data_IF_472525816211
#
_entry.id   IF_472525816211
#
_cell.length_a   1.000
_cell.length_b   1.000
_cell.length_c   1.000
_cell.angle_alpha   90.00
_cell.angle_beta   90.00
_cell.angle_gamma   90.00
#
_symmetry.space_group_name_H-M   'P 1'
#
loop_
_entity.id
_entity.type
_entity.pdbx_description
1 polymer ?
#
# COMPACT_ATOMS: atom_id res chain seq x y z
N UNK A 1 3.67 17.47 -36.98
CA UNK A 1 3.69 16.33 -35.87
C UNK A 1 4.75 16.63 -34.92
N UNK A 2 4.90 17.00 -33.85
CA UNK A 2 6.12 16.97 -33.03
C UNK A 2 6.59 16.15 -32.34
N UNK A 3 7.68 15.40 -32.52
CA UNK A 3 8.52 14.21 -31.79
C UNK A 3 8.71 14.56 -30.28
N UNK A 4 8.98 15.73 -30.43
CA UNK A 4 9.28 16.51 -28.71
C UNK A 4 8.45 16.30 -27.89
N UNK A 5 7.11 16.86 -28.18
CA UNK A 5 5.62 16.49 -27.05
C UNK A 5 5.44 15.20 -27.09
N UNK A 6 5.60 14.17 -27.67
CA UNK A 6 5.66 13.00 -27.38
C UNK A 6 6.64 12.67 -27.20
N UNK A 7 7.93 12.65 -26.59
CA UNK A 7 9.01 12.62 -25.53
C UNK A 7 8.71 12.98 -24.45
N UNK A 8 8.03 14.50 -24.12
CA UNK A 8 7.71 15.14 -22.96
C UNK A 8 6.43 14.24 -22.39
N UNK A 9 5.42 13.64 -23.07
CA UNK A 9 4.44 12.78 -22.41
C UNK A 9 4.82 11.76 -22.06
N UNK A 10 6.03 11.39 -22.77
CA UNK A 10 6.00 9.95 -22.24
C UNK A 10 6.87 10.13 -21.02
N UNK A 11 8.03 10.91 -21.14
CA UNK A 11 8.77 11.31 -19.55
C UNK A 11 7.11 11.81 -18.52
N UNK A 12 6.96 12.51 -18.59
CA UNK A 12 5.51 12.22 -17.70
C UNK A 12 4.96 11.42 -17.21
N UNK A 13 4.77 10.86 -18.13
CA UNK A 13 4.25 9.20 -17.64
C UNK A 13 5.07 8.55 -17.03
N UNK A 14 6.38 8.60 -16.78
CA UNK A 14 7.72 7.70 -16.04
C UNK A 14 8.16 8.47 -14.92
N UNK A 15 7.80 9.86 -15.14
CA UNK A 15 7.74 10.34 -13.40
C UNK A 15 6.30 11.02 -12.75
N UNK A 16 5.80 10.81 -12.90
CA UNK A 16 4.52 11.01 -12.27
C UNK A 16 4.27 9.98 -11.23
N UNK A 17 4.26 10.58 -9.88
CA UNK A 17 4.23 10.19 -8.73
C UNK A 17 2.80 9.41 -8.79
N UNK A 18 2.44 8.10 -8.63
CA UNK A 18 1.14 7.52 -8.46
C UNK A 18 0.54 8.15 -6.88
N UNK A 19 1.00 8.74 -6.12
CA UNK A 19 0.65 9.04 -4.96
C UNK A 19 0.66 10.68 -4.72
N UNK A 20 0.85 11.55 -6.07
CA UNK A 20 1.23 12.95 -5.93
C UNK A 20 -0.68 13.03 -5.31
N UNK A 21 -1.48 12.84 -5.61
CA UNK A 21 -2.58 12.80 -4.77
C UNK A 21 -2.98 12.83 -3.50
N UNK A 22 -2.38 12.01 -3.09
CA UNK A 22 -2.36 11.18 -1.90
C UNK A 22 -2.77 11.66 -0.72
N UNK A 23 -3.71 11.30 0.54
CA UNK A 23 -4.24 11.54 1.64
C UNK A 23 -3.77 10.94 2.61
N UNK A 24 -3.77 11.08 4.29
CA UNK A 24 -3.25 10.34 5.08
C UNK A 24 -4.73 9.49 5.42
N UNK A 25 -4.59 8.27 5.64
CA UNK A 25 -5.54 7.42 6.22
C UNK A 25 -5.23 6.33 7.08
N UNK A 26 -6.07 5.24 7.13
CA UNK A 26 -5.51 4.01 7.42
C UNK A 26 -5.77 2.82 6.97
N UNK A 27 -5.02 1.76 6.75
CA UNK A 27 -5.37 0.56 6.35
C UNK A 27 -6.03 -0.43 7.50
N UNK A 28 -7.09 -0.96 7.33
CA UNK A 28 -7.31 -1.64 7.93
C UNK A 28 -7.13 -3.38 7.78
N UNK A 29 -6.40 -4.12 8.51
CA UNK A 29 -5.98 -5.73 8.49
C UNK A 29 -6.85 -6.54 8.13
N UNK A 30 -7.69 -6.97 7.21
CA UNK A 30 -8.58 -7.83 7.23
C UNK A 30 -8.70 -9.82 7.23
N UNK A 31 -7.09 -10.39 6.43
CA UNK A 31 -6.54 -11.62 6.72
C UNK A 31 -5.20 -11.09 6.46
N UNK A 32 -4.94 -12.45 6.49
CA UNK A 32 -3.24 -12.90 6.82
C UNK A 32 -2.84 -13.93 6.28
N UNK A 33 -1.96 -14.46 5.70
CA UNK A 33 -1.43 -15.40 6.10
C UNK A 33 -0.78 -15.93 7.11
N UNK A 34 -0.57 -17.46 7.23
CA UNK A 34 -0.09 -17.87 8.61
C UNK A 34 1.88 -17.60 8.25
N UNK A 35 2.23 -17.65 9.46
CA UNK A 35 3.91 -17.70 8.79
C UNK A 35 4.15 -19.07 9.08
N UNK A 36 5.21 -19.43 7.82
CA UNK A 36 6.07 -20.82 8.06
C UNK A 36 6.63 -20.63 9.22
N UNK A 37 6.94 -22.51 9.65
CA UNK A 37 7.58 -22.29 11.28
C UNK A 37 8.88 -22.35 11.23
N UNK A 38 10.07 -21.83 9.98
CA UNK A 38 11.23 -21.57 9.87
C UNK A 38 10.92 -20.08 8.81
N UNK A 39 12.30 -19.12 8.92
CA UNK A 39 12.63 -18.20 7.87
C UNK A 39 12.42 -17.24 9.34
N UNK A 40 13.46 -15.99 8.84
CA UNK A 40 13.80 -14.78 9.88
C UNK A 40 13.29 -13.56 9.01
N UNK A 41 13.04 -14.05 7.58
CA UNK A 41 11.87 -12.65 7.26
C UNK A 41 10.82 -13.73 6.08
N UNK A 42 10.13 -13.71 6.01
CA UNK A 42 8.90 -14.13 5.24
C UNK A 42 7.50 -12.98 4.78
N UNK A 43 7.59 -13.48 3.43
CA UNK A 43 6.59 -12.94 2.98
C UNK A 43 4.88 -12.79 3.47
N UNK A 44 3.94 -11.84 3.86
CA UNK A 44 3.20 -12.25 4.46
C UNK A 44 1.85 -11.54 3.58
N UNK A 45 0.90 -12.45 3.19
CA UNK A 45 0.03 -12.21 2.11
C UNK A 45 -1.60 -11.39 3.00
N UNK A 46 -1.44 -10.48 2.98
CA UNK A 46 -2.52 -9.80 3.39
C UNK A 46 -4.23 -9.51 2.33
N UNK A 47 -5.32 -8.77 3.15
CA UNK A 47 -6.21 -8.34 2.69
C UNK A 47 -5.99 -6.86 3.30
N UNK A 48 -6.48 -5.92 3.14
CA UNK A 48 -6.80 -4.71 3.55
C UNK A 48 -7.76 -3.86 3.25
N UNK A 49 -8.22 -3.00 3.88
CA UNK A 49 -9.57 -1.84 3.43
C UNK A 49 -8.47 -0.60 3.61
N UNK A 50 -8.38 0.47 2.96
CA UNK A 50 -7.94 1.08 2.98
C UNK A 50 -8.99 2.45 3.03
N UNK A 51 -8.97 3.43 3.82
CA UNK A 51 -10.02 4.48 4.63
C UNK A 51 -9.31 5.92 4.92
N UNK A 52 -9.62 6.86 3.81
CA UNK A 52 -9.22 7.81 4.39
C UNK A 52 -10.75 8.88 4.10
N UNK A 53 -10.58 10.21 4.80
CA UNK A 53 -11.30 11.30 4.84
C UNK A 53 -11.82 11.98 2.98
N UNK A 54 -12.96 11.39 2.45
CA UNK A 54 -13.70 11.42 1.17
C UNK A 54 -12.88 10.49 0.38
N UNK A 55 -12.63 9.45 0.73
CA UNK A 55 -12.43 8.21 0.14
C UNK A 55 -12.75 6.93 0.05
N UNK A 56 -13.39 6.79 -0.48
CA UNK A 56 -14.25 5.39 0.11
C UNK A 56 -13.61 4.27 -0.15
N UNK A 57 -13.75 3.71 1.21
CA UNK A 57 -13.13 2.38 2.08
C UNK A 57 -13.28 1.43 0.10
N UNK A 58 -11.98 0.94 -0.15
CA UNK A 58 -11.57 -0.28 -1.09
C UNK A 58 -10.82 -1.01 -0.25
N UNK A 59 -10.77 -2.15 -0.68
CA UNK A 59 -10.37 -3.69 -0.46
C UNK A 59 -8.57 -3.83 -1.46
N UNK A 60 -8.03 -3.89 -0.88
CA UNK A 60 -6.40 -4.30 -1.75
C UNK A 60 -5.82 -5.90 -1.06
N UNK A 61 -5.55 -6.07 -2.46
CA UNK A 61 -4.66 -7.54 -1.90
C UNK A 61 -3.26 -7.18 -2.19
N UNK A 62 -2.64 -7.63 -1.13
CA UNK A 62 -1.07 -7.04 -1.22
C UNK A 62 -0.28 -7.87 -0.13
N UNK A 63 1.29 -7.97 -0.07
CA UNK A 63 1.49 -8.32 0.48
C UNK A 63 2.99 -7.90 1.37
N UNK A 64 3.59 -8.18 2.36
CA UNK A 64 4.64 -7.28 3.01
C UNK A 64 5.61 -8.46 3.00
N UNK A 65 7.40 -8.42 3.52
CA UNK A 65 8.08 -9.10 4.17
C UNK A 65 8.55 -8.81 5.32
N UNK A 66 8.47 -9.56 6.28
CA UNK A 66 8.29 -9.06 7.69
C UNK A 66 8.86 -10.42 8.46
N UNK A 67 9.06 -10.26 9.73
CA UNK A 67 9.40 -11.37 10.63
C UNK A 67 7.93 -11.51 11.19
N UNK A 68 8.33 -12.77 11.69
CA UNK A 68 7.33 -13.69 12.44
C UNK A 68 6.64 -12.68 13.76
N UNK A 69 7.94 -12.32 14.16
CA UNK A 69 7.34 -11.58 15.89
C UNK A 69 6.88 -10.33 15.65
N UNK A 70 6.52 -9.59 13.82
CA UNK A 70 6.04 -8.46 13.78
C UNK A 70 5.09 -8.59 12.67
N UNK A 71 4.49 -9.89 12.82
CA UNK A 71 3.62 -10.03 11.86
C UNK A 71 1.96 -9.76 12.03
N UNK A 72 1.70 -9.25 10.67
CA UNK A 72 -0.07 -8.11 11.17
C UNK A 72 -1.04 -9.19 11.43
N UNK A 73 -2.07 -8.40 12.41
CA UNK A 73 -2.76 -9.52 12.90
C UNK A 73 -4.38 -8.76 12.33
N UNK A 74 -5.41 -9.68 11.99
CA UNK A 74 -6.19 -9.12 11.47
C UNK A 74 -7.28 -8.24 12.50
N UNK A 75 -7.60 -6.94 12.28
CA UNK A 75 -8.29 -6.18 12.89
C UNK A 75 -7.59 -4.43 13.48
N UNK A 76 -6.33 -5.04 12.91
CA UNK A 76 -5.35 -3.95 12.91
C UNK A 76 -5.30 -3.14 12.07
N UNK A 77 -4.99 -1.68 12.95
CA UNK A 77 -5.13 -0.50 11.48
C UNK A 77 -3.26 -0.03 11.49
N UNK A 78 -3.06 0.42 10.38
CA UNK A 78 -1.80 0.64 10.12
C UNK A 78 -2.06 2.19 9.29
N UNK A 79 -0.79 3.05 9.87
CA UNK A 79 -0.76 4.44 9.01
C UNK A 79 -0.61 4.40 7.58
N UNK A 80 -1.55 5.21 6.62
CA UNK A 80 -1.16 4.88 4.84
C UNK A 80 -1.10 6.18 4.40
N UNK A 81 -1.10 6.42 2.94
CA UNK A 81 -1.09 7.37 2.17
C UNK A 81 -1.86 6.78 0.95
N UNK A 82 -2.65 7.19 0.62
CA UNK A 82 -4.21 6.75 -0.03
C UNK A 82 -4.23 7.26 -1.27
N UNK A 83 -3.99 6.94 -2.50
CA UNK A 83 -4.26 8.04 -3.54
C UNK A 83 -5.93 8.08 -3.59
N UNK A 84 -6.37 9.59 -3.87
CA UNK A 84 -7.94 10.24 -3.51
C UNK A 84 -8.16 9.09 -4.68
N UNK A 85 -7.17 9.68 -6.06
CA UNK A 85 -8.20 9.02 -7.59
C UNK A 85 -8.11 7.79 -7.34
N UNK A 86 -7.18 7.15 -7.16
CA UNK A 86 -6.96 5.63 -7.19
C UNK A 86 -6.88 5.03 -5.90
N UNK A 87 -7.58 4.76 -4.99
CA UNK A 87 -7.71 4.36 -3.50
C UNK A 87 -7.10 2.84 -3.73
N UNK A 88 -6.66 2.30 -4.82
CA UNK A 88 -6.03 0.83 -4.97
C UNK A 88 -4.76 0.82 -4.84
N UNK A 89 -4.16 2.42 -4.77
CA UNK A 89 -2.96 2.63 -4.93
C UNK A 89 -2.65 3.12 -3.26
N UNK A 90 -1.67 2.44 -2.14
CA UNK A 90 -1.45 2.54 -1.67
C UNK A 90 -0.02 2.86 -0.87
N UNK A 91 0.29 3.68 0.12
CA UNK A 91 1.82 3.36 0.87
C UNK A 91 1.77 2.98 2.21
N UNK A 92 1.90 1.87 2.49
CA UNK A 92 1.44 1.50 4.24
C UNK A 92 3.19 1.94 4.64
N UNK A 93 2.57 2.30 6.06
CA UNK A 93 3.73 2.69 7.00
C UNK A 93 3.96 1.29 7.36
N UNK A 94 4.51 0.46 7.17
CA UNK A 94 5.17 -1.16 7.32
C UNK A 94 5.94 -0.95 8.92
N UNK A 95 6.53 0.04 8.83
CA UNK A 95 7.57 0.23 10.26
C UNK A 95 6.51 0.37 11.69
N UNK A 96 5.05 0.57 11.42
CA UNK A 96 4.50 0.19 12.45
C UNK A 96 4.21 -0.87 13.00
N UNK A 97 4.25 -1.90 11.98
CA UNK A 97 4.41 -3.33 12.44
C UNK A 97 5.23 -3.32 13.92
N UNK A 98 6.66 -2.88 13.82
CA UNK A 98 7.44 -2.80 14.73
C UNK A 98 7.22 -1.73 15.75
N UNK A 99 6.33 -1.16 16.17
CA UNK A 99 6.62 -0.27 16.55
C UNK A 99 5.39 -1.06 18.23
#
# INVERSE_FOLDING_TARGET
>A
MDGADDIARALQRLTADPLADAVAGTVLVVSVSEPAPRGRYQECRLELVAEAPGVPPTTIATSVVTRPKHWPRPGMRLPAQISASRPSIVDVDWDALAR
#
